data_IF_936234065465
#
_entry.id   IF_936234065465
#
_cell.length_a   1.000
_cell.length_b   1.000
_cell.length_c   1.000
_cell.angle_alpha   90.00
_cell.angle_beta   90.00
_cell.angle_gamma   90.00
#
_symmetry.space_group_name_H-M   'P 1'
#
loop_
_entity.id
_entity.type
_entity.pdbx_description
1 polymer ?
#
# COMPACT_ATOMS: atom_id res chain seq x y z
N UNK A 1 58.24 40.47 18.14
CA UNK A 1 59.33 39.57 17.77
C UNK A 1 59.73 38.72 16.50
N UNK A 2 59.16 39.08 15.80
CA UNK A 2 60.53 38.71 14.43
C UNK A 2 60.03 37.60 14.13
N UNK A 3 60.54 37.03 12.93
CA UNK A 3 60.47 37.88 11.70
C UNK A 3 60.28 36.07 10.71
N UNK A 4 59.54 36.60 9.76
CA UNK A 4 59.83 36.35 8.47
C UNK A 4 60.90 35.93 7.80
N UNK A 5 60.32 35.02 6.48
CA UNK A 5 61.35 35.24 4.95
C UNK A 5 60.59 33.89 4.42
N UNK A 6 60.58 33.95 2.97
CA UNK A 6 60.53 33.73 1.56
C UNK A 6 61.18 32.78 1.00
N UNK A 7 61.18 32.06 0.49
CA UNK A 7 60.78 32.44 -1.06
C UNK A 7 60.73 31.41 -1.76
N UNK A 8 59.94 31.31 -3.14
CA UNK A 8 60.42 30.78 -4.58
C UNK A 8 60.80 29.77 -4.56
N UNK A 9 60.50 29.12 -5.92
CA UNK A 9 59.98 29.34 -6.99
C UNK A 9 59.73 27.84 -7.96
N UNK A 10 58.89 28.22 -9.03
CA UNK A 10 59.00 27.80 -10.05
C UNK A 10 59.20 25.72 -10.59
N UNK A 11 58.07 25.72 -11.36
CA UNK A 11 57.90 24.31 -11.85
C UNK A 11 56.93 24.10 -12.80
N UNK A 12 56.92 24.63 -13.78
CA UNK A 12 56.66 24.64 -14.93
C UNK A 12 56.50 22.74 -15.38
N UNK A 13 55.20 21.75 -15.45
CA UNK A 13 55.72 20.30 -15.91
C UNK A 13 54.16 20.45 -16.91
N UNK A 14 54.01 20.74 -17.87
CA UNK A 14 53.31 20.46 -18.70
C UNK A 14 53.36 18.89 -19.15
N UNK A 15 52.01 18.20 -19.10
CA UNK A 15 52.27 16.86 -19.41
C UNK A 15 50.52 16.50 -19.67
N UNK A 16 50.15 16.21 -20.39
CA UNK A 16 49.41 15.39 -21.38
C UNK A 16 48.00 14.74 -20.78
N UNK A 17 46.73 15.50 -21.27
CA UNK A 17 45.56 15.35 -20.83
C UNK A 17 45.43 14.19 -22.17
N UNK A 18 45.90 12.81 -21.25
CA UNK A 18 45.01 11.66 -22.18
C UNK A 18 43.33 11.50 -21.98
N UNK A 19 42.58 11.45 -22.71
CA UNK A 19 41.64 11.59 -23.13
C UNK A 19 41.59 9.51 -23.27
N UNK A 20 40.96 9.76 -22.05
CA UNK A 20 40.37 8.14 -22.16
C UNK A 20 38.94 8.49 -22.44
N UNK A 21 38.57 7.60 -23.76
CA UNK A 21 37.33 7.02 -24.05
C UNK A 21 36.46 6.44 -22.74
N UNK A 22 35.70 7.26 -21.99
CA UNK A 22 34.78 6.20 -21.31
C UNK A 22 34.02 5.30 -21.89
N UNK A 23 34.14 4.47 -22.03
CA UNK A 23 33.22 3.46 -22.62
C UNK A 23 32.28 3.22 -21.51
N UNK A 24 30.86 4.05 -21.96
CA UNK A 24 30.55 4.23 -20.99
C UNK A 24 29.37 2.40 -21.26
N UNK A 25 30.03 1.62 -20.57
CA UNK A 25 29.05 0.24 -20.22
C UNK A 25 27.30 0.69 -19.73
N UNK A 26 26.98 1.02 -20.77
CA UNK A 26 25.32 1.18 -20.60
C UNK A 26 24.97 -0.37 -19.88
N UNK A 27 25.38 -0.73 -18.87
CA UNK A 27 24.52 -1.17 -17.49
C UNK A 27 23.17 -0.61 -17.88
N UNK A 28 22.57 -1.95 -18.36
CA UNK A 28 21.25 -2.15 -18.64
C UNK A 28 20.52 -1.81 -17.15
N UNK A 29 20.26 -0.84 -16.59
CA UNK A 29 19.88 -1.04 -15.01
C UNK A 29 19.06 -1.48 -15.56
N UNK A 30 18.64 -2.87 -15.00
CA UNK A 30 16.26 -2.98 -14.94
C UNK A 30 16.08 -2.13 -13.94
N UNK A 31 15.84 -1.34 -14.13
CA UNK A 31 14.95 -0.11 -13.21
C UNK A 31 13.59 -1.33 -12.94
N UNK A 32 13.79 -1.77 -11.52
CA UNK A 32 12.52 -2.08 -11.15
C UNK A 32 11.46 -1.39 -11.19
N UNK A 33 10.17 -2.22 -11.60
CA UNK A 33 8.94 -2.12 -12.41
C UNK A 33 8.07 -1.65 -10.91
N UNK A 34 8.17 -0.28 -9.92
CA UNK A 34 7.39 -0.31 -9.19
C UNK A 34 5.95 -0.13 -9.40
N UNK A 35 5.28 0.09 -10.06
CA UNK A 35 4.43 0.30 -10.53
C UNK A 35 3.60 -1.11 -10.81
N UNK A 36 4.15 -1.88 -11.41
CA UNK A 36 3.49 -3.82 -11.23
C UNK A 36 3.79 -4.42 -9.54
N UNK A 37 4.82 -3.65 -9.05
CA UNK A 37 4.62 -4.16 -8.37
C UNK A 37 3.49 -3.47 -7.20
N UNK A 38 3.01 -2.04 -6.94
CA UNK A 38 2.42 -1.68 -6.59
C UNK A 38 1.08 -1.93 -7.26
N UNK A 39 1.00 -2.33 -8.43
CA UNK A 39 -0.90 -2.88 -8.61
C UNK A 39 -0.97 -4.57 -8.11
N UNK A 40 0.17 -5.41 -7.89
CA UNK A 40 0.19 -6.34 -7.67
C UNK A 40 -0.33 -6.80 -5.84
N UNK A 41 0.40 -5.23 -5.27
CA UNK A 41 0.28 -5.01 -3.89
C UNK A 41 -1.66 -4.61 -3.37
N UNK A 42 -2.09 -3.73 -4.45
CA UNK A 42 -3.40 -3.56 -4.31
C UNK A 42 -4.26 -3.88 -5.10
N UNK A 43 -3.93 -4.82 -5.66
CA UNK A 43 -5.20 -6.07 -6.02
C UNK A 43 -5.54 -7.26 -4.74
N UNK A 44 -4.21 -7.26 -4.24
CA UNK A 44 -3.81 -8.13 -3.46
C UNK A 44 -4.51 -7.47 -1.78
N UNK A 45 -4.77 -6.34 -1.62
CA UNK A 45 -5.49 -5.61 -0.61
C UNK A 45 -6.73 -5.65 -1.16
N UNK A 46 -7.47 -5.88 -2.28
CA UNK A 46 -8.64 -5.98 -2.62
C UNK A 46 -9.17 -7.25 -2.05
N UNK A 47 -8.74 -7.92 -2.57
CA UNK A 47 -8.83 -9.20 -2.13
C UNK A 47 -9.00 -9.73 -0.43
N UNK A 48 -8.12 -8.70 0.38
CA UNK A 48 -8.31 -9.39 1.68
C UNK A 48 -9.36 -8.56 2.54
N UNK A 49 -9.24 -7.47 1.87
CA UNK A 49 -10.40 -6.21 2.41
C UNK A 49 -11.64 -7.17 2.13
N UNK A 50 -11.80 -7.89 0.72
CA UNK A 50 -12.93 -8.64 0.48
C UNK A 50 -13.29 -9.82 1.62
N UNK A 51 -12.16 -10.31 2.01
CA UNK A 51 -12.28 -11.43 3.02
C UNK A 51 -12.85 -11.23 4.55
N UNK A 52 -11.82 -9.53 4.75
CA UNK A 52 -12.16 -9.14 5.95
C UNK A 52 -13.61 -8.88 6.32
N UNK A 53 -14.30 -8.03 5.14
CA UNK A 53 -15.53 -7.70 4.71
C UNK A 53 -16.90 -9.04 5.10
N UNK A 54 -16.25 -9.80 4.92
CA UNK A 54 -17.24 -11.19 4.70
C UNK A 54 -17.55 -11.81 6.17
N UNK A 55 -16.01 -11.86 6.97
CA UNK A 55 -15.76 -12.02 8.27
C UNK A 55 -16.77 -11.25 9.23
N UNK A 56 -16.35 -10.07 8.98
CA UNK A 56 -16.62 -8.56 9.73
C UNK A 56 -18.07 -9.16 9.70
N UNK A 57 -18.60 -8.69 8.74
CA UNK A 57 -19.98 -9.21 8.03
C UNK A 57 -20.70 -10.29 9.55
N UNK A 58 -20.34 -11.33 9.00
CA UNK A 58 -20.61 -13.13 9.97
C UNK A 58 -20.58 -12.45 11.49
N UNK A 59 -19.38 -11.59 11.72
CA UNK A 59 -19.63 -11.13 13.54
C UNK A 59 -19.80 -10.61 13.41
N UNK A 60 -20.96 -9.29 12.79
CA UNK A 60 -21.71 -8.64 13.04
C UNK A 60 -22.75 -9.24 13.46
N UNK A 61 -23.41 -9.99 12.31
CA UNK A 61 -24.60 -11.24 12.40
C UNK A 61 -24.75 -11.57 13.40
N UNK A 62 -23.71 -12.21 14.23
CA UNK A 62 -23.35 -12.55 15.95
C UNK A 62 -23.45 -12.00 17.09
N UNK A 63 -23.41 -10.40 16.78
CA UNK A 63 -23.54 -9.57 17.99
C UNK A 63 -25.11 -9.35 18.22
N UNK A 64 -26.16 -9.41 17.00
CA UNK A 64 -27.68 -9.64 17.07
C UNK A 64 -28.48 -10.57 18.10
N UNK A 65 -27.67 -11.62 18.56
CA UNK A 65 -27.67 -12.68 19.20
C UNK A 65 -27.03 -12.85 20.49
N UNK A 66 -27.96 -11.99 22.03
CA UNK A 66 -27.24 -12.28 23.02
C UNK A 66 -26.98 -13.60 23.50
N UNK A 67 -27.66 -14.68 23.15
CA UNK A 67 -27.21 -15.80 23.58
C UNK A 67 -25.82 -16.80 22.50
N UNK A 68 -25.68 -15.78 21.78
CA UNK A 68 -23.86 -16.90 21.30
C UNK A 68 -22.78 -16.16 21.90
N UNK A 69 -22.15 -17.31 22.42
CA UNK A 69 -21.36 -17.00 23.39
C UNK A 69 -19.80 -16.76 22.34
N UNK A 70 -19.15 -15.99 23.41
CA UNK A 70 -17.70 -15.99 22.82
C UNK A 70 -16.89 -16.12 22.36
N UNK A 71 -16.93 -17.56 22.13
CA UNK A 71 -16.36 -18.79 21.29
C UNK A 71 -16.43 -18.40 19.81
N UNK A 72 -17.22 -18.27 19.46
CA UNK A 72 -17.87 -17.67 17.75
C UNK A 72 -17.42 -16.57 17.63
N UNK A 73 -17.72 -15.57 18.54
CA UNK A 73 -16.88 -14.10 17.95
C UNK A 73 -15.48 -14.41 17.71
N UNK A 74 -14.62 -15.08 19.18
CA UNK A 74 -13.43 -15.30 19.11
C UNK A 74 -12.95 -16.19 17.61
N UNK A 75 -13.71 -16.76 17.10
CA UNK A 75 -12.91 -17.24 16.05
C UNK A 75 -13.02 -17.10 14.83
N UNK A 76 -14.40 -16.03 14.64
CA UNK A 76 -13.79 -14.64 13.38
C UNK A 76 -12.83 -14.08 13.89
N UNK A 77 -12.59 -13.34 14.95
CA UNK A 77 -11.74 -12.42 15.43
C UNK A 77 -10.18 -12.48 14.84
N UNK A 78 -10.24 -13.93 15.51
CA UNK A 78 -8.91 -14.91 15.17
C UNK A 78 -8.43 -15.16 13.66
N UNK A 79 -9.66 -15.22 12.47
CA UNK A 79 -9.47 -15.22 11.34
C UNK A 79 -9.52 -13.74 10.40
N UNK A 80 -9.98 -12.91 11.37
CA UNK A 80 -9.74 -11.30 11.09
C UNK A 80 -8.54 -10.97 11.02
N UNK A 81 -7.80 -10.71 12.16
CA UNK A 81 -6.98 -10.60 13.25
C UNK A 81 -5.34 -10.65 11.83
N UNK A 82 -5.16 -12.15 11.03
CA UNK A 82 -3.88 -11.91 10.70
C UNK A 82 -4.25 -11.80 9.52
N UNK A 83 -5.23 -11.35 8.59
CA UNK A 83 -5.77 -10.76 7.81
C UNK A 83 -5.61 -9.11 7.47
N UNK A 84 -6.18 -8.28 8.20
CA UNK A 84 -5.64 -6.98 8.90
C UNK A 84 -4.01 -6.76 9.21
N UNK A 85 -3.55 -7.69 9.49
CA UNK A 85 -1.99 -7.86 10.32
C UNK A 85 -1.06 -7.72 8.47
N UNK A 86 -1.65 -8.50 7.57
CA UNK A 86 -1.39 -8.45 6.53
C UNK A 86 -1.46 -7.51 5.72
N UNK A 87 -2.48 -6.55 5.54
CA UNK A 87 -2.48 -5.65 4.88
C UNK A 87 -1.90 -4.73 5.44
N UNK A 88 -1.55 -4.51 6.87
CA UNK A 88 -0.62 -2.95 7.44
C UNK A 88 0.85 -3.44 6.80
N UNK A 89 1.32 -4.55 6.65
CA UNK A 89 2.33 -5.01 6.27
C UNK A 89 2.60 -4.43 4.18
N UNK A 90 1.68 -4.62 3.38
CA UNK A 90 1.36 -4.40 2.14
C UNK A 90 1.74 -2.73 1.88
N UNK A 91 0.79 -2.01 3.20
CA UNK A 91 0.60 -0.63 3.35
C UNK A 91 1.75 -0.07 3.49
N UNK A 92 2.39 -1.07 4.74
CA UNK A 92 3.97 -0.31 4.74
C UNK A 92 4.65 -0.06 3.39
N UNK A 93 5.41 -1.42 2.62
CA UNK A 93 5.61 -1.56 1.49
C UNK A 93 4.99 -0.68 0.50
N UNK A 94 3.69 -0.46 -0.18
CA UNK A 94 2.96 0.37 -0.91
C UNK A 94 3.73 1.98 -0.44
N UNK A 95 3.58 2.42 1.10
CA UNK A 95 4.11 3.24 1.06
C UNK A 95 5.51 3.83 1.01
N UNK A 96 6.29 2.91 1.10
CA UNK A 96 7.45 2.74 0.45
C UNK A 96 7.84 3.24 -0.72
N UNK A 97 7.12 3.11 -1.49
CA UNK A 97 7.69 2.70 -2.97
C UNK A 97 6.51 4.13 -3.46
N UNK A 98 5.91 4.68 -2.84
CA UNK A 98 4.84 5.79 -3.40
C UNK A 98 4.89 6.77 -4.11
N UNK A 99 6.37 6.97 -4.19
CA UNK A 99 7.02 8.18 -4.80
C UNK A 99 7.22 8.03 -6.40
N UNK A 100 7.47 6.50 -6.44
CA UNK A 100 7.62 5.77 -7.41
C UNK A 100 7.05 4.86 -8.48
N UNK A 101 5.78 5.28 -8.22
CA UNK A 101 4.39 5.08 -8.73
C UNK A 101 3.53 5.94 -9.59
N UNK A 102 2.82 5.66 -10.07
CA UNK A 102 1.88 6.69 -11.09
C UNK A 102 1.20 7.06 -10.25
N UNK A 103 0.74 9.03 -10.58
CA UNK A 103 -0.32 9.31 -9.71
C UNK A 103 -1.55 8.54 -9.21
N UNK A 104 -2.23 7.61 -9.96
CA UNK A 104 -3.36 7.10 -9.69
C UNK A 104 -2.98 6.06 -8.72
N UNK A 105 -2.04 5.67 -8.77
CA UNK A 105 -1.33 4.47 -7.66
C UNK A 105 -0.95 5.05 -6.63
N UNK A 106 -0.42 6.30 -6.75
CA UNK A 106 -0.23 7.40 -5.45
C UNK A 106 -1.69 7.28 -4.65
N UNK A 107 -2.72 7.67 -5.54
CA UNK A 107 -4.19 8.18 -4.52
C UNK A 107 -4.63 6.89 -4.26
N UNK A 108 -4.77 6.04 -4.71
CA UNK A 108 -5.06 4.42 -4.06
C UNK A 108 -4.44 3.91 -3.31
N UNK A 109 -3.08 4.42 -2.82
CA UNK A 109 -2.24 4.16 -1.30
C UNK A 109 -2.27 5.14 -0.22
N UNK A 110 -3.02 6.48 -0.54
CA UNK A 110 -3.58 7.17 0.57
C UNK A 110 -4.79 7.25 0.71
N UNK A 111 -5.63 6.68 0.06
CA UNK A 111 -7.12 6.64 0.35
C UNK A 111 -7.27 4.92 1.14
N UNK A 112 -5.99 3.94 0.61
CA UNK A 112 -6.34 2.96 1.37
C UNK A 112 -5.44 3.03 2.47
N UNK A 113 -4.87 3.87 3.19
CA UNK A 113 -3.78 3.75 4.50
C UNK A 113 -4.76 4.15 5.62
N UNK A 114 -5.72 5.45 5.42
CA UNK A 114 -6.25 5.30 6.61
C UNK A 114 -7.56 4.52 6.40
N UNK A 115 -8.28 3.42 5.84
CA UNK A 115 -9.07 2.82 5.57
C UNK A 115 -7.96 1.12 6.69
N UNK A 116 -7.07 1.10 6.35
CA UNK A 116 -6.42 -0.37 6.72
C UNK A 116 -5.72 0.03 8.42
N UNK A 117 -5.78 1.13 8.32
CA UNK A 117 -4.92 1.93 10.03
C UNK A 117 -6.81 1.61 10.72
N UNK A 118 -7.46 2.07 10.27
CA UNK A 118 -8.69 2.01 11.51
C UNK A 118 -9.62 0.88 11.27
N UNK A 119 -9.31 -0.27 10.14
CA UNK A 119 -9.61 -1.79 11.17
C UNK A 119 -8.50 -2.48 11.69
N UNK A 120 -7.47 -2.04 11.29
CA UNK A 120 -6.32 -2.45 12.72
C UNK A 120 -7.02 -2.06 13.92
N UNK A 121 -7.32 -0.79 14.57
CA UNK A 121 -7.96 -0.25 15.15
C UNK A 121 -8.90 -1.04 15.93
N UNK A 122 -9.98 -0.82 14.90
CA UNK A 122 -11.03 -1.74 15.68
C UNK A 122 -10.93 -3.41 15.64
N UNK A 123 -10.20 -3.94 15.00
CA UNK A 123 -10.10 -4.99 15.11
C UNK A 123 -9.45 -5.50 16.74
N UNK A 124 -8.27 -4.59 16.78
CA UNK A 124 -7.11 -4.62 18.12
C UNK A 124 -8.88 -3.98 19.84
N UNK A 125 -9.49 -3.01 19.50
CA UNK A 125 -10.58 -2.64 20.12
C UNK A 125 -11.35 -3.83 20.30
N UNK A 126 -12.10 -4.62 18.99
CA UNK A 126 -13.11 -5.68 19.06
C UNK A 126 -12.50 -6.80 20.36
N UNK A 127 -11.35 -7.40 19.87
CA UNK A 127 -10.89 -8.54 20.63
C UNK A 127 -10.45 -7.69 21.89
N UNK A 128 -10.02 -6.61 22.55
CA UNK A 128 -9.92 -6.27 23.72
C UNK A 128 -11.28 -6.46 24.45
N UNK A 129 -12.26 -5.84 23.62
CA UNK A 129 -13.64 -5.85 24.51
C UNK A 129 -14.15 -7.26 24.87
N UNK A 130 -13.92 -8.29 23.91
CA UNK A 130 -13.92 -9.92 23.86
C UNK A 130 -13.71 -10.64 25.47
N UNK A 131 -12.24 -9.85 25.00
CA UNK A 131 -11.58 -10.37 26.20
C UNK A 131 -11.92 -10.32 27.63
N UNK A 132 -12.42 -8.86 28.17
CA UNK A 132 -12.37 -7.82 29.00
C UNK A 132 -13.83 -8.33 29.72
N UNK A 133 -15.04 -8.57 28.57
CA UNK A 133 -16.36 -7.94 28.65
C UNK A 133 -16.96 -9.84 27.76
N UNK A 134 -16.36 -10.95 28.06
CA UNK A 134 -16.68 -11.96 27.53
C UNK A 134 -18.43 -11.85 27.29
N UNK A 135 -19.32 -11.86 28.27
CA UNK A 135 -20.33 -11.99 28.34
C UNK A 135 -21.10 -10.88 27.50
N UNK A 136 -20.83 -9.75 27.22
CA UNK A 136 -21.23 -8.48 26.92
C UNK A 136 -20.90 -8.17 25.01
N UNK A 137 -21.33 -9.18 24.47
CA UNK A 137 -21.54 -8.91 22.87
C UNK A 137 -22.01 -8.33 22.45
N UNK A 138 -23.37 -8.46 23.17
CA UNK A 138 -24.56 -7.38 22.72
C UNK A 138 -24.45 -6.02 22.84
N UNK A 139 -23.41 -5.73 23.84
CA UNK A 139 -23.70 -3.94 23.82
C UNK A 139 -23.35 -3.51 22.72
N UNK A 140 -23.92 -2.09 22.46
CA UNK A 140 -23.35 -1.17 21.62
C UNK A 140 -21.82 -0.93 20.96
N UNK A 141 -21.20 -0.87 21.86
CA UNK A 141 -19.97 -0.28 21.80
C UNK A 141 -19.02 -1.73 21.18
N UNK A 142 -19.36 -2.91 21.51
CA UNK A 142 -18.29 -4.01 20.56
C UNK A 142 -19.40 -4.13 19.11
N UNK A 143 -20.51 -3.93 19.14
CA UNK A 143 -21.63 -3.76 17.54
C UNK A 143 -20.68 -2.47 16.78
N UNK A 144 -20.20 -1.38 17.49
CA UNK A 144 -19.54 -0.49 16.76
C UNK A 144 -18.24 -0.52 15.75
N UNK A 145 -17.63 -1.27 16.77
CA UNK A 145 -16.18 -2.27 16.59
C UNK A 145 -16.21 -2.93 15.13
N UNK A 146 -17.12 -3.74 15.17
CA UNK A 146 -17.40 -4.80 14.20
C UNK A 146 -18.30 -3.72 12.84
N UNK A 147 -19.19 -3.34 13.25
CA UNK A 147 -19.45 -2.60 12.17
C UNK A 147 -18.42 -1.41 11.17
N UNK A 148 -17.72 -0.45 11.88
CA UNK A 148 -16.42 0.08 11.84
C UNK A 148 -15.90 -0.38 11.04
N UNK A 149 -15.40 -1.96 11.34
CA UNK A 149 -14.72 -2.80 10.37
C UNK A 149 -14.85 -3.48 9.18
N UNK A 150 -16.22 -3.66 9.67
CA UNK A 150 -17.49 -3.89 7.98
C UNK A 150 -17.06 -3.49 6.87
N UNK A 151 -17.06 -2.06 7.54
CA UNK A 151 -17.45 -0.69 6.61
C UNK A 151 -16.05 0.12 5.58
N UNK A 152 -15.19 -0.15 6.72
CA UNK A 152 -13.99 0.06 6.10
C UNK A 152 -13.41 -0.56 5.56
N UNK A 153 -13.56 -2.27 5.37
CA UNK A 153 -12.72 -3.48 5.04
C UNK A 153 -14.00 -3.19 3.53
N UNK A 154 -14.70 -3.19 3.34
CA UNK A 154 -16.06 -3.19 2.22
C UNK A 154 -15.32 -1.76 1.80
N UNK A 155 -15.51 -0.76 1.90
CA UNK A 155 -15.33 0.67 1.63
C UNK A 155 -13.34 0.55 0.84
N UNK A 156 -12.51 0.14 1.09
CA UNK A 156 -11.09 -0.08 0.89
C UNK A 156 -11.52 -1.17 -0.37
N UNK A 157 -12.33 -2.08 -0.32
CA UNK A 157 -12.14 -3.35 -1.41
C UNK A 157 -13.23 -2.38 -2.85
N UNK A 158 -13.70 -1.79 -2.44
CA UNK A 158 -14.52 -0.52 -3.46
C UNK A 158 -13.73 0.51 -3.86
N UNK A 159 -13.03 0.96 -2.94
CA UNK A 159 -12.24 1.77 -3.21
C UNK A 159 -10.74 1.48 -4.63
N UNK A 160 -10.24 0.54 -3.83
CA UNK A 160 -9.30 0.05 -4.85
C UNK A 160 -9.74 -0.74 -6.24
N UNK A 161 -10.91 -1.19 -6.51
CA UNK A 161 -11.52 -1.85 -7.36
C UNK A 161 -11.74 -1.01 -8.36
N UNK A 162 -12.11 0.44 -7.72
CA UNK A 162 -12.21 2.11 -8.82
C UNK A 162 -10.69 2.76 -9.65
N UNK A 163 -10.35 2.31 -9.12
CA UNK A 163 -8.68 2.67 -9.10
C UNK A 163 -8.11 2.23 -9.99
N UNK A 164 -8.45 0.31 -9.65
CA UNK A 164 -7.93 -0.55 -10.90
C UNK A 164 -8.77 -0.40 -12.50
N UNK A 165 -9.99 0.28 -12.43
CA UNK A 165 -10.82 0.08 -13.02
C UNK A 165 -10.32 1.04 -14.10
N UNK A 166 -10.24 2.35 -13.42
CA UNK A 166 -9.97 3.67 -13.88
C UNK A 166 -8.07 3.26 -14.68
N UNK A 167 -7.46 2.93 -14.08
CA UNK A 167 -5.60 2.28 -14.93
C UNK A 167 -6.42 1.37 -16.02
N UNK A 168 -7.47 0.55 -16.27
CA UNK A 168 -7.50 -0.39 -17.28
C UNK A 168 -8.54 0.30 -18.35
N UNK A 169 -9.19 1.19 -18.04
CA UNK A 169 -9.30 2.26 -19.14
C UNK A 169 -8.80 3.34 -19.70
N UNK A 170 -7.65 3.82 -18.77
CA UNK A 170 -6.39 4.59 -19.49
C UNK A 170 -5.60 3.90 -20.68
N UNK A 171 -5.07 2.47 -20.30
CA UNK A 171 -3.99 1.35 -20.74
C UNK A 171 -4.81 1.66 -22.53
N UNK A 172 -6.11 1.22 -22.22
CA UNK A 172 -7.11 0.97 -23.34
C UNK A 172 -7.03 1.79 -24.71
N UNK A 173 -6.92 3.17 -23.92
CA UNK A 173 -7.17 4.57 -24.71
C UNK A 173 -5.93 4.73 -25.32
N UNK A 174 -4.49 4.49 -24.63
CA UNK A 174 -3.32 4.64 -24.91
C UNK A 174 -3.36 3.82 -25.91
N UNK A 175 -3.54 2.50 -25.92
CA UNK A 175 -3.18 1.32 -26.54
C UNK A 175 -3.81 1.97 -28.15
N UNK A 176 -4.86 2.41 -28.12
CA UNK A 176 -6.26 2.64 -29.14
C UNK A 176 -5.25 3.74 -29.61
N UNK A 177 -5.05 5.17 -29.10
CA UNK A 177 -4.05 6.20 -29.50
C UNK A 177 -2.63 5.84 -30.45
N UNK A 178 -2.08 4.94 -29.84
CA UNK A 178 -1.01 4.28 -30.80
C UNK A 178 -1.34 3.58 -31.93
N UNK A 179 -2.13 2.64 -32.19
CA UNK A 179 -2.95 2.19 -32.59
C UNK A 179 -3.22 3.03 -33.90
N UNK A 180 -3.87 4.12 -33.96
CA UNK A 180 -4.35 5.02 -35.14
C UNK A 180 -3.16 5.75 -35.50
N UNK A 181 -1.86 6.28 -34.48
CA UNK A 181 -1.14 6.81 -34.91
C UNK A 181 0.21 5.74 -35.87
N UNK A 182 -0.04 4.75 -36.10
CA UNK A 182 0.26 4.05 -36.57
C UNK A 182 0.19 3.22 -37.98
N UNK A 183 -1.35 4.05 -38.20
CA UNK A 183 -1.78 4.05 -39.50
C UNK A 183 -1.24 4.88 -40.66
N UNK A 184 -0.60 4.48 -41.33
CA UNK A 184 -0.06 5.25 -42.64
C UNK A 184 -1.40 6.02 -43.38
N UNK A 185 -0.95 7.41 -43.57
CA UNK A 185 -1.79 8.04 -44.57
C UNK A 185 -2.00 7.37 -45.62
N UNK A 186 -2.74 6.78 -45.96
CA UNK A 186 -3.10 6.13 -47.52
C UNK A 186 -3.97 7.44 -48.37
#
# INVERSE_FOLDING_TARGET
MSLVKDLTLCGMAAAGIALLPAIGAAAGSHQWDYSREARGLLATLEYDATHVSRNAERLQSLTADPNIGKQAHAKLLNQIRPEVNEMGRKLTRLEAIRNSVAPWEQKAIDQAAPAIRLMADNTQDAIHFLNTNPEETWKPIYGKYVTNLFNEASGLGSTVRRYEEYARIHSEDQHMQKALDMQPAS
#
